data_IF_248160142779
#
_entry.id   IF_248160142779
#
_cell.length_a   1.000
_cell.length_b   1.000
_cell.length_c   1.000
_cell.angle_alpha   90.00
_cell.angle_beta   90.00
_cell.angle_gamma   90.00
#
_symmetry.space_group_name_H-M   'P 1'
#
loop_
_entity.id
_entity.type
_entity.pdbx_description
1 polymer ?
#
# COMPACT_ATOMS: atom_id res chain seq x y z
N UNK A 1 11.95 -29.90 35.94
CA UNK A 1 10.70 -29.16 35.95
C UNK A 1 11.46 -27.67 34.99
N UNK A 2 10.49 -27.44 33.98
CA UNK A 2 10.48 -26.74 32.86
C UNK A 2 9.04 -26.96 32.19
N UNK A 3 8.86 -25.47 31.44
CA UNK A 3 7.73 -25.87 31.13
C UNK A 3 6.51 -24.99 31.67
N UNK A 4 6.33 -24.00 31.63
CA UNK A 4 5.55 -23.34 31.63
C UNK A 4 5.75 -22.27 30.65
N UNK A 5 4.93 -21.70 29.83
CA UNK A 5 5.25 -20.84 28.99
C UNK A 5 4.64 -20.52 27.51
N UNK A 6 3.70 -21.42 26.97
CA UNK A 6 3.06 -21.43 25.65
C UNK A 6 1.69 -21.42 25.31
N UNK A 7 0.82 -20.82 26.54
CA UNK A 7 -0.59 -21.18 26.86
C UNK A 7 -1.09 -19.70 26.48
N UNK A 8 -0.29 -18.55 26.20
CA UNK A 8 -1.37 -17.12 26.00
C UNK A 8 -1.13 -16.68 24.91
N UNK A 9 -1.04 -17.31 23.69
CA UNK A 9 -0.45 -16.49 22.34
C UNK A 9 -1.27 -16.91 21.12
N UNK A 10 -2.49 -17.75 21.54
CA UNK A 10 -3.37 -18.49 20.52
C UNK A 10 -4.72 -17.79 20.69
N UNK A 11 -4.98 -16.94 21.48
CA UNK A 11 -6.37 -16.45 21.43
C UNK A 11 -6.99 -15.49 21.09
N UNK A 12 -6.16 -14.56 19.86
CA UNK A 12 -6.18 -13.57 19.16
C UNK A 12 -6.44 -13.25 17.74
N UNK A 13 -5.82 -14.43 17.28
CA UNK A 13 -6.24 -14.90 15.30
C UNK A 13 -7.03 -15.81 15.01
N UNK A 14 -8.47 -16.04 16.13
CA UNK A 14 -9.49 -17.29 16.47
C UNK A 14 -10.97 -16.38 16.09
N UNK A 15 -11.13 -15.04 16.34
CA UNK A 15 -12.19 -14.56 16.34
C UNK A 15 -12.53 -13.81 15.06
N UNK A 16 -11.73 -13.71 14.32
CA UNK A 16 -12.40 -13.44 12.50
C UNK A 16 -12.54 -14.33 11.38
N UNK A 17 -12.49 -15.30 11.78
CA UNK A 17 -12.85 -16.55 10.91
C UNK A 17 -13.55 -17.82 10.96
N UNK A 18 -14.95 -17.43 12.05
CA UNK A 18 -16.33 -17.98 12.38
C UNK A 18 -17.22 -17.22 12.46
N UNK A 19 -17.72 -16.90 10.99
CA UNK A 19 -18.94 -16.26 10.21
C UNK A 19 -19.51 -17.12 8.69
N UNK A 20 -18.54 -18.14 8.68
CA UNK A 20 -19.15 -18.81 7.24
C UNK A 20 -18.90 -20.38 7.66
N UNK A 21 -20.15 -20.42 8.34
CA UNK A 21 -20.65 -21.96 8.38
C UNK A 21 -22.03 -22.21 8.70
N UNK A 22 -22.90 -21.61 8.42
CA UNK A 22 -24.41 -22.09 8.27
C UNK A 22 -24.82 -22.20 6.90
N UNK A 23 -24.98 -23.11 5.74
CA UNK A 23 -25.57 -24.01 4.97
C UNK A 23 -26.99 -23.62 5.14
N UNK A 24 -27.73 -22.61 4.27
CA UNK A 24 -29.33 -22.75 4.31
C UNK A 24 -29.59 -23.10 2.53
N UNK A 25 -30.39 -23.41 2.41
CA UNK A 25 -30.81 -24.05 1.04
C UNK A 25 -31.35 -23.37 0.30
N UNK A 26 -30.86 -22.87 -1.46
CA UNK A 26 -30.99 -21.96 -2.00
C UNK A 26 -32.58 -21.77 -2.39
N UNK A 27 -33.47 -21.47 -2.48
CA UNK A 27 -34.65 -21.08 -2.87
C UNK A 27 -35.61 -19.84 -2.62
N UNK A 28 -35.49 -18.71 -3.75
CA UNK A 28 -36.43 -17.33 -3.61
C UNK A 28 -36.35 -16.45 -3.06
N UNK A 29 -35.30 -15.49 -3.50
CA UNK A 29 -35.63 -14.47 -3.44
C UNK A 29 -34.80 -13.65 -4.90
N UNK A 30 -36.34 -13.89 -5.76
CA UNK A 30 -36.43 -12.60 -6.71
C UNK A 30 -36.69 -10.93 -6.13
N UNK A 31 -35.99 -10.31 -6.52
CA UNK A 31 -36.20 -8.96 -6.39
C UNK A 31 -35.80 -8.02 -5.77
N UNK A 32 -34.44 -7.64 -4.93
CA UNK A 32 -33.78 -6.61 -4.79
C UNK A 32 -32.26 -6.77 -4.95
N UNK A 33 -32.49 -5.84 -5.96
CA UNK A 33 -30.89 -5.33 -6.67
C UNK A 33 -30.92 -4.28 -5.70
N UNK A 34 -30.38 -4.29 -4.13
CA UNK A 34 -29.80 -3.82 -3.76
C UNK A 34 -28.40 -3.38 -4.32
N UNK A 35 -28.40 -2.04 -5.38
CA UNK A 35 -27.10 -1.17 -5.59
C UNK A 35 -26.29 -1.20 -4.26
N UNK A 36 -25.26 -1.57 -4.26
CA UNK A 36 -24.50 -1.23 -3.01
C UNK A 36 -23.90 -0.07 -3.45
N UNK A 37 -24.44 1.26 -2.74
CA UNK A 37 -23.90 2.22 -3.22
C UNK A 37 -22.50 3.00 -3.29
N UNK A 38 -22.20 2.90 -4.41
CA UNK A 38 -20.61 2.78 -4.77
C UNK A 38 -20.10 3.65 -3.85
N UNK A 39 -18.70 3.56 -2.86
CA UNK A 39 -18.35 4.39 -2.18
C UNK A 39 -17.75 5.70 -2.56
N UNK A 40 -18.09 6.79 -2.18
CA UNK A 40 -17.77 7.83 -2.21
C UNK A 40 -16.13 8.11 -2.46
N UNK A 41 -16.10 8.61 -3.29
CA UNK A 41 -14.37 8.54 -3.55
C UNK A 41 -14.46 10.30 -4.22
N UNK A 42 -13.45 10.82 -4.23
CA UNK A 42 -12.49 12.15 -4.76
C UNK A 42 -12.09 11.52 -6.35
N UNK A 43 -11.61 12.05 -7.12
CA UNK A 43 -11.25 11.61 -8.61
C UNK A 43 -9.79 12.39 -9.11
N UNK A 44 -8.71 12.51 -9.42
CA UNK A 44 -7.77 12.94 -10.07
C UNK A 44 -7.74 12.44 -11.53
N UNK A 45 -7.36 13.22 -12.31
CA UNK A 45 -7.07 12.37 -13.56
C UNK A 45 -6.55 13.64 -14.56
N UNK A 46 -5.73 13.43 -15.56
CA UNK A 46 -5.28 13.86 -16.59
C UNK A 46 -5.11 13.50 -18.25
N UNK A 47 -5.89 12.49 -18.16
CA UNK A 47 -6.10 12.02 -19.50
C UNK A 47 -5.20 10.96 -19.63
N UNK A 48 -4.07 10.68 -18.89
CA UNK A 48 -3.19 9.55 -19.24
C UNK A 48 -3.57 8.65 -18.40
N UNK A 49 -3.44 8.87 -16.69
CA UNK A 49 -3.70 8.24 -15.51
C UNK A 49 -5.00 9.02 -14.80
N UNK A 50 -5.54 7.86 -14.22
CA UNK A 50 -6.76 8.13 -13.05
C UNK A 50 -6.65 7.53 -11.47
N UNK A 51 -6.83 8.72 -10.70
CA UNK A 51 -6.79 7.86 -9.41
C UNK A 51 -7.78 7.87 -8.84
N UNK A 52 -8.66 7.31 -7.93
CA UNK A 52 -9.86 7.65 -7.30
C UNK A 52 -9.55 7.20 -5.31
N UNK A 53 -9.91 7.93 -5.18
CA UNK A 53 -9.45 8.21 -3.18
C UNK A 53 -11.25 7.69 -2.54
N UNK A 54 -10.73 6.71 -1.90
CA UNK A 54 -12.19 6.51 -0.54
C UNK A 54 -12.28 7.68 0.09
N UNK A 55 -13.16 8.53 0.25
CA UNK A 55 -13.70 9.36 1.50
C UNK A 55 -13.73 8.70 2.41
N UNK A 56 -13.81 7.56 2.68
CA UNK A 56 -13.87 6.57 4.29
C UNK A 56 -12.67 5.77 4.71
N UNK A 57 -12.10 5.89 4.16
CA UNK A 57 -10.35 5.51 4.30
C UNK A 57 -9.22 5.90 4.17
N UNK A 58 -9.22 6.68 2.71
CA UNK A 58 -7.94 7.33 2.45
C UNK A 58 -7.72 6.04 1.50
N UNK A 59 -7.82 4.70 1.45
CA UNK A 59 -7.55 3.82 0.62
C UNK A 59 -7.69 4.72 -1.35
N UNK A 60 -6.94 4.26 -1.79
CA UNK A 60 -7.23 4.67 -3.01
C UNK A 60 -6.79 3.55 -4.40
N UNK A 61 -6.69 4.14 -5.94
CA UNK A 61 -6.76 2.73 -6.39
C UNK A 61 -6.12 3.52 -7.84
N UNK A 62 -5.34 3.18 -8.59
CA UNK A 62 -4.52 3.76 -9.59
C UNK A 62 -4.59 3.32 -10.94
N UNK A 63 -5.47 3.80 -12.16
CA UNK A 63 -5.41 3.09 -13.53
C UNK A 63 -5.21 4.21 -14.56
N UNK A 64 -4.77 3.60 -15.77
CA UNK A 64 -4.44 4.27 -16.99
C UNK A 64 -5.78 4.81 -17.22
N UNK A 65 -5.57 5.84 -18.18
CA UNK A 65 -6.99 6.26 -18.69
C UNK A 65 -6.80 6.62 -20.32
N UNK A 66 -5.98 6.85 -20.73
CA UNK A 66 -5.86 7.10 -22.49
C UNK A 66 -4.43 6.33 -22.19
N UNK A 67 -3.90 5.66 -21.70
CA UNK A 67 -2.48 4.94 -21.11
C UNK A 67 -1.13 5.39 -22.27
N UNK A 68 -0.55 4.67 -22.62
CA UNK A 68 0.51 5.56 -23.77
C UNK A 68 -0.54 5.88 -25.22
N UNK A 69 -0.02 7.34 -25.41
CA UNK A 69 -0.53 7.30 -27.00
C UNK A 69 -0.12 6.50 -28.14
N UNK A 70 0.65 5.85 -27.73
CA UNK A 70 0.96 4.80 -29.01
C UNK A 70 0.66 3.08 -29.06
N UNK A 71 0.36 2.88 -27.42
CA UNK A 71 -0.07 1.79 -27.08
C UNK A 71 -1.73 2.04 -26.32
N UNK A 72 -2.53 1.21 -27.23
CA UNK A 72 -3.77 1.31 -26.82
C UNK A 72 -4.38 0.10 -26.31
N UNK A 73 -3.24 -0.75 -26.04
CA UNK A 73 -3.73 -2.04 -24.95
C UNK A 73 -3.59 -1.69 -23.44
N UNK A 74 -3.01 -0.78 -23.28
CA UNK A 74 -2.96 -0.09 -21.84
C UNK A 74 -3.87 1.15 -21.53
N UNK A 75 -4.59 1.45 -22.60
CA UNK A 75 -6.09 2.26 -21.77
C UNK A 75 -7.07 1.23 -21.10
N UNK A 76 -7.06 2.33 -19.78
CA UNK A 76 -8.63 1.92 -19.08
C UNK A 76 -7.95 0.64 -18.26
N UNK A 77 -6.40 0.47 -18.13
CA UNK A 77 -6.50 -0.81 -17.01
C UNK A 77 -6.02 -0.27 -15.50
N UNK A 78 -6.28 -1.11 -14.83
CA UNK A 78 -5.49 -1.46 -13.43
C UNK A 78 -3.69 -1.21 -13.21
N UNK A 79 -3.44 -0.46 -12.51
CA UNK A 79 -2.17 -0.62 -11.72
C UNK A 79 -1.99 -0.85 -11.24
N UNK A 80 -2.98 -0.43 -9.90
CA UNK A 80 -2.98 -1.17 -8.69
C UNK A 80 -4.33 -1.87 -8.27
N UNK A 81 -4.62 -3.27 -7.49
CA UNK A 81 -5.87 -3.83 -7.18
C UNK A 81 -6.30 -3.26 -6.41
N UNK A 82 -8.16 -2.90 -6.03
CA UNK A 82 -8.42 -2.72 -5.21
C UNK A 82 -9.96 -3.26 -5.20
N UNK A 83 -10.17 -3.97 -3.84
CA UNK A 83 -11.85 -4.37 -3.47
C UNK A 83 -12.58 -3.13 -3.68
N UNK A 84 -13.80 -3.05 -3.16
CA UNK A 84 -14.71 -2.40 -2.81
C UNK A 84 -14.69 -1.38 -2.18
N UNK A 85 -13.89 -1.68 -1.23
CA UNK A 85 -13.01 -1.07 -0.06
C UNK A 85 -11.85 -0.08 0.07
N UNK A 86 -11.34 -0.35 -1.08
CA UNK A 86 -9.78 -0.22 -1.43
C UNK A 86 -8.85 0.07 -0.27
N UNK A 87 -9.06 -1.00 0.20
CA UNK A 87 -8.34 -1.52 1.17
C UNK A 87 -7.15 -2.48 0.76
N UNK A 88 -6.20 -2.68 -0.29
CA UNK A 88 -5.87 -3.84 -0.62
C UNK A 88 -4.29 -3.00 -1.01
N UNK A 89 -4.20 -1.39 -1.34
CA UNK A 89 -3.18 -0.73 -1.04
C UNK A 89 -3.11 -0.15 0.02
N UNK A 90 -1.97 -0.22 1.05
CA UNK A 90 -2.80 0.69 2.37
C UNK A 90 -0.87 0.90 2.63
N UNK A 91 -0.79 2.24 3.42
CA UNK A 91 -0.13 2.45 4.50
C UNK A 91 -0.14 2.40 6.16
N UNK A 92 1.15 2.11 6.34
CA UNK A 92 1.44 1.49 8.23
C UNK A 92 2.69 2.27 8.32
N UNK A 93 2.35 2.32 9.91
CA UNK A 93 3.28 3.20 10.49
C UNK A 93 4.15 2.69 11.64
N UNK A 94 5.14 2.68 11.69
CA UNK A 94 6.07 2.50 12.76
C UNK A 94 6.77 3.34 13.73
N UNK A 95 5.92 3.75 15.28
CA UNK A 95 5.83 4.74 16.26
C UNK A 95 7.05 4.39 17.04
N UNK A 96 8.03 5.14 16.97
CA UNK A 96 8.99 5.07 18.91
C UNK A 96 8.81 5.74 19.58
N UNK A 97 8.20 5.73 20.38
CA UNK A 97 7.67 6.91 21.50
C UNK A 97 9.41 6.88 22.37
N UNK A 98 9.48 8.11 22.85
CA UNK A 98 10.39 8.66 24.15
C UNK A 98 11.03 8.24 24.82
N UNK A 99 10.11 6.62 25.30
CA UNK A 99 10.56 5.56 26.10
C UNK A 99 11.32 4.60 25.17
N UNK A 100 11.28 4.72 24.18
CA UNK A 100 11.92 3.64 23.15
C UNK A 100 10.64 2.50 22.49
N UNK A 101 9.56 2.65 23.44
CA UNK A 101 8.34 1.44 23.10
C UNK A 101 7.94 2.27 21.57
N UNK A 102 7.57 0.81 20.75
CA UNK A 102 7.19 0.72 19.46
C UNK A 102 5.82 0.38 19.01
N UNK A 103 4.92 0.85 18.69
CA UNK A 103 3.70 0.41 18.25
C UNK A 103 3.50 0.92 16.27
N UNK A 104 2.63 0.29 16.30
CA UNK A 104 2.44 0.16 14.85
C UNK A 104 1.37 0.19 14.66
N UNK A 105 0.98 1.26 13.05
CA UNK A 105 -0.39 1.64 12.93
C UNK A 105 -0.90 1.48 11.17
N UNK A 106 -2.28 0.99 10.81
CA UNK A 106 -2.35 1.11 9.93
C UNK A 106 -3.35 2.35 9.86
N UNK A 107 -3.13 3.01 8.39
CA UNK A 107 -3.64 4.38 8.31
C UNK A 107 -5.09 4.55 8.17
N UNK A 108 -5.87 5.10 8.83
CA UNK A 108 -7.71 5.02 8.75
C UNK A 108 -7.83 3.78 9.53
N UNK A 109 -6.51 3.54 10.43
CA UNK A 109 -7.32 2.02 11.60
C UNK A 109 -8.44 2.92 12.60
N UNK A 110 -9.44 2.14 13.48
CA UNK A 110 -9.81 2.40 14.35
C UNK A 110 -8.89 1.99 15.67
N UNK A 111 -8.36 2.86 16.44
CA UNK A 111 -7.96 2.31 18.11
C UNK A 111 -8.47 2.88 19.50
N UNK A 112 -9.91 2.50 18.94
CA UNK A 112 -10.62 3.31 20.02
C UNK A 112 -10.78 2.01 21.16
N UNK A 113 -10.70 0.65 20.93
CA UNK A 113 -9.99 -0.74 21.87
C UNK A 113 -9.04 -0.15 22.54
N UNK A 114 -7.99 0.86 22.58
CA UNK A 114 -7.13 1.46 23.48
C UNK A 114 -6.91 2.89 23.75
N UNK A 115 -8.21 3.07 23.66
CA UNK A 115 -8.85 4.99 23.65
C UNK A 115 -7.83 5.73 23.12
N UNK A 116 -7.04 5.66 21.91
CA UNK A 116 -6.43 6.60 21.49
C UNK A 116 -7.35 6.64 19.83
N UNK A 117 -8.26 6.53 20.09
CA UNK A 117 -9.49 7.14 18.95
C UNK A 117 -9.84 6.59 17.51
N UNK A 118 -11.16 6.99 17.31
CA UNK A 118 -11.94 6.10 16.19
C UNK A 118 -11.28 6.39 15.00
N UNK A 119 -11.88 5.65 13.86
CA UNK A 119 -11.86 5.98 12.52
C UNK A 119 -12.42 7.32 12.49
N UNK A 120 -11.29 8.35 12.55
CA UNK A 120 -11.93 9.37 12.56
C UNK A 120 -11.03 10.40 11.22
N UNK A 121 -10.58 9.89 10.13
CA UNK A 121 -10.12 9.81 9.11
C UNK A 121 -11.19 10.97 8.07
N UNK A 122 -10.53 11.96 7.34
CA UNK A 122 -11.04 13.21 6.53
C UNK A 122 -10.67 12.94 5.24
N UNK A 123 -11.14 12.85 4.42
CA UNK A 123 -10.45 13.39 2.92
C UNK A 123 -11.49 14.74 2.29
N UNK A 124 -10.33 15.17 2.05
CA UNK A 124 -10.34 16.82 0.96
C UNK A 124 -9.97 16.85 -0.21
N UNK A 125 -10.12 17.36 -1.19
CA UNK A 125 -9.51 17.46 -2.50
C UNK A 125 -9.37 19.30 -2.74
N UNK A 126 -8.67 19.34 -3.04
CA UNK A 126 -8.03 20.86 -3.50
C UNK A 126 -7.67 20.71 -4.76
N UNK A 127 -7.09 22.12 -5.39
CA UNK A 127 -6.79 22.41 -7.32
C UNK A 127 -5.34 21.69 -6.94
N UNK A 128 -4.77 21.13 -6.42
CA UNK A 128 -3.43 20.55 -6.93
C UNK A 128 -3.86 18.81 -6.76
N UNK A 129 -4.58 18.26 -5.59
CA UNK A 129 -4.49 16.85 -5.17
C UNK A 129 -5.73 16.88 -4.62
N UNK A 130 -5.60 15.65 -3.79
CA UNK A 130 -6.40 15.10 -2.82
C UNK A 130 -5.76 14.61 -1.77
N UNK A 131 -6.17 15.09 -0.51
CA UNK A 131 -5.51 14.85 1.13
C UNK A 131 -6.05 13.98 2.15
N UNK A 132 -5.95 13.00 2.66
CA UNK A 132 -6.37 12.26 3.92
C UNK A 132 -5.59 12.56 5.21
N UNK A 133 -6.51 13.34 6.08
CA UNK A 133 -5.63 13.32 7.46
C UNK A 133 -6.73 12.10 8.26
N UNK A 134 -5.82 11.51 9.22
CA UNK A 134 -5.93 10.61 10.45
C UNK A 134 -5.14 10.96 11.65
N UNK A 135 -5.87 10.32 12.64
CA UNK A 135 -5.33 10.88 13.85
C UNK A 135 -5.26 9.34 14.84
N UNK A 136 -4.19 9.40 15.39
CA UNK A 136 -3.76 8.41 16.55
C UNK A 136 -3.45 8.86 18.10
N UNK A 137 -3.89 8.94 18.93
CA UNK A 137 -3.66 9.32 19.67
C UNK A 137 -2.92 10.86 19.95
N UNK A 138 -2.18 11.46 19.76
CA UNK A 138 -1.69 12.32 19.67
C UNK A 138 -0.81 12.91 18.48
N UNK A 139 -0.94 11.80 17.48
CA UNK A 139 -0.63 11.90 16.24
C UNK A 139 -1.51 12.02 15.14
N UNK A 140 -1.73 13.09 13.87
CA UNK A 140 -1.80 12.97 12.69
C UNK A 140 -1.05 12.79 11.80
N UNK A 141 -1.22 11.96 11.02
CA UNK A 141 -0.91 11.40 9.71
C UNK A 141 -1.69 12.21 8.37
N UNK A 142 -0.76 12.40 7.80
CA UNK A 142 -1.35 13.12 6.32
C UNK A 142 -1.10 12.13 5.14
N UNK A 143 -1.96 12.03 4.14
CA UNK A 143 -1.33 11.61 3.27
C UNK A 143 -1.97 12.13 2.00
N UNK A 144 -1.08 12.68 1.04
CA UNK A 144 -1.34 13.48 -0.28
C UNK A 144 -1.40 12.90 -1.15
N UNK A 145 -2.20 13.02 -2.09
CA UNK A 145 -2.12 12.10 -3.78
C UNK A 145 -2.36 13.46 -4.49
N UNK A 146 -0.97 13.35 -6.11
CA UNK A 146 -1.00 14.53 -6.65
C UNK A 146 -1.15 13.60 -7.84
N UNK A 147 -1.26 14.30 -8.98
CA UNK A 147 -0.80 14.00 -10.25
C UNK A 147 0.70 14.80 -11.04
N UNK A 148 1.38 14.46 -12.16
CA UNK A 148 2.73 15.06 -12.24
C UNK A 148 1.49 16.05 -13.35
N UNK A 149 2.05 17.43 -13.15
CA UNK A 149 1.53 18.55 -14.44
C UNK A 149 2.21 17.84 -15.27
N UNK A 150 0.62 18.45 -16.41
CA UNK A 150 0.48 17.90 -17.57
C UNK A 150 1.97 18.44 -18.86
N UNK A 151 2.56 18.79 -18.20
CA UNK A 151 3.58 19.55 -19.09
C UNK A 151 5.04 18.76 -18.77
N UNK A 152 5.42 18.25 -17.80
CA UNK A 152 6.05 17.33 -17.20
C UNK A 152 6.74 16.45 -17.80
N UNK A 153 7.87 15.53 -17.89
CA UNK A 153 8.56 14.47 -18.02
C UNK A 153 7.55 13.24 -17.54
N UNK A 154 7.28 13.21 -16.83
CA UNK A 154 6.49 12.65 -15.69
C UNK A 154 4.86 12.21 -16.08
N UNK A 155 4.37 12.95 -16.82
CA UNK A 155 3.29 13.16 -17.03
C UNK A 155 2.83 11.48 -17.12
N UNK A 156 1.83 11.51 -16.37
CA UNK A 156 1.46 9.71 -16.31
C UNK A 156 1.73 9.19 -14.93
N UNK A 157 2.66 10.43 -14.01
CA UNK A 157 2.83 10.00 -12.80
C UNK A 157 2.03 10.47 -11.59
N UNK A 158 2.14 9.69 -10.53
CA UNK A 158 1.06 9.61 -9.60
C UNK A 158 2.03 9.37 -8.24
N UNK A 159 1.83 11.31 -7.87
CA UNK A 159 2.95 11.88 -6.47
C UNK A 159 1.95 11.25 -5.21
N UNK A 160 2.84 10.37 -4.44
CA UNK A 160 2.25 10.39 -3.03
C UNK A 160 3.40 10.46 -2.00
N UNK A 161 2.81 10.87 -0.78
CA UNK A 161 3.42 11.67 0.40
C UNK A 161 2.72 11.81 1.39
N UNK A 162 3.22 11.34 2.67
CA UNK A 162 3.00 10.89 3.92
C UNK A 162 3.89 11.88 4.74
N UNK A 163 3.04 13.22 5.74
CA UNK A 163 3.45 13.84 6.68
C UNK A 163 3.00 13.16 7.84
N UNK A 164 3.75 13.27 9.11
CA UNK A 164 3.06 13.10 10.43
C UNK A 164 3.60 14.79 11.32
N UNK A 165 2.49 15.35 12.01
CA UNK A 165 2.40 16.36 13.20
C UNK A 165 2.53 15.57 14.17
N UNK A 166 3.01 15.84 15.36
CA UNK A 166 2.70 15.47 16.58
C UNK A 166 2.12 16.12 17.34
N UNK A 167 1.11 16.32 18.46
CA UNK A 167 0.79 17.30 19.23
C UNK A 167 1.09 16.63 20.38
N UNK A 168 1.97 15.96 20.78
CA UNK A 168 2.34 15.52 22.53
C UNK A 168 3.23 16.64 22.64
N UNK A 169 3.80 15.97 23.81
CA UNK A 169 4.93 17.15 24.58
C UNK A 169 5.95 16.09 24.63
N UNK A 170 5.92 15.06 23.96
CA UNK A 170 7.52 14.35 23.82
C UNK A 170 7.86 14.00 22.17
N UNK A 171 9.19 14.26 21.95
CA UNK A 171 9.78 13.73 20.52
C UNK A 171 8.94 12.42 20.38
N UNK A 172 8.66 12.08 19.09
CA UNK A 172 8.57 10.30 18.60
C UNK A 172 9.22 10.15 17.24
N UNK A 173 9.73 9.46 17.49
CA UNK A 173 10.34 8.98 15.70
C UNK A 173 9.47 7.98 14.88
N UNK A 174 8.88 8.77 13.55
CA UNK A 174 8.34 7.50 13.13
C UNK A 174 8.87 6.75 11.28
N UNK A 175 8.41 5.61 10.70
CA UNK A 175 8.59 5.00 9.78
C UNK A 175 7.57 4.39 8.91
N UNK A 176 7.39 4.97 7.61
CA UNK A 176 6.21 4.83 7.41
C UNK A 176 6.62 3.42 6.14
N UNK A 177 5.36 2.34 5.91
CA UNK A 177 5.47 1.49 4.74
C UNK A 177 4.42 1.64 3.67
N UNK A 178 4.46 1.94 2.94
CA UNK A 178 3.60 2.07 1.72
C UNK A 178 3.59 0.54 1.18
N UNK A 179 2.08 -0.04 0.94
CA UNK A 179 2.06 -1.08 0.61
C UNK A 179 1.54 -1.13 -0.43
N UNK A 180 1.70 -1.53 -2.07
CA UNK A 180 0.86 -1.44 -3.79
C UNK A 180 1.12 -2.06 -4.05
N UNK A 181 -0.57 -2.77 -4.22
CA UNK A 181 -1.27 -4.01 -4.64
C UNK A 181 -0.88 -3.96 -5.70
N UNK A 182 -0.44 -4.78 -6.89
CA UNK A 182 0.12 -4.75 -7.89
C UNK A 182 -1.29 -5.08 -8.73
N UNK A 183 -1.74 -4.40 -9.96
CA UNK A 183 -2.21 -4.74 -11.04
C UNK A 183 -1.97 -4.63 -12.35
N UNK A 184 -2.19 -4.95 -13.17
CA UNK A 184 -1.97 -4.57 -14.77
C UNK A 184 -2.99 -5.25 -15.65
N UNK A 185 -3.82 -4.58 -15.72
CA UNK A 185 -5.38 -5.05 -16.13
C UNK A 185 -5.87 -5.69 -15.03
N UNK A 186 -6.43 -6.93 -15.90
CA UNK A 186 -6.88 -7.88 -15.07
C UNK A 186 -5.84 -9.06 -14.11
N UNK A 187 -4.62 -8.77 -14.64
CA UNK A 187 -3.62 -9.61 -14.26
C UNK A 187 -3.37 -9.35 -12.68
N UNK A 188 -3.44 -10.04 -11.89
CA UNK A 188 -2.99 -9.41 -10.35
C UNK A 188 -1.45 -9.57 -9.53
N UNK A 189 -0.55 -9.71 -10.77
CA UNK A 189 0.34 -9.62 -10.42
C UNK A 189 1.72 -8.93 -11.94
N UNK A 190 2.85 -8.46 -11.14
CA UNK A 190 3.90 -7.96 -12.22
C UNK A 190 4.73 -9.06 -12.13
N UNK A 191 5.95 -9.04 -13.07
CA UNK A 191 6.83 -9.50 -12.85
C UNK A 191 7.89 -8.14 -12.91
N UNK A 192 8.82 -7.97 -11.59
CA UNK A 192 9.43 -6.57 -11.74
C UNK A 192 11.09 -6.61 -11.81
N UNK A 193 11.43 -5.84 -12.90
CA UNK A 193 12.74 -5.55 -12.21
C UNK A 193 13.33 -4.22 -12.24
N UNK A 194 14.05 -4.58 -11.50
CA UNK A 194 14.98 -3.51 -10.59
C UNK A 194 16.13 -3.02 -11.25
N UNK A 195 16.89 -2.09 -10.94
CA UNK A 195 18.17 -1.48 -11.97
C UNK A 195 18.95 -1.15 -10.41
N UNK A 196 20.02 -2.16 -10.58
CA UNK A 196 21.13 -2.09 -9.37
C UNK A 196 22.17 -1.08 -9.77
N UNK A 197 23.00 -0.90 -8.96
CA UNK A 197 24.56 0.15 -9.38
C UNK A 197 24.97 -0.24 -10.13
N UNK A 198 25.31 -0.59 -11.04
CA UNK A 198 25.38 -1.30 -12.36
C UNK A 198 24.89 -0.29 -13.37
N UNK A 199 23.82 -0.17 -13.79
CA UNK A 199 22.40 -0.20 -14.36
C UNK A 199 22.18 -1.22 -15.10
N UNK A 200 22.42 -2.34 -14.28
CA UNK A 200 21.87 -4.02 -14.71
C UNK A 200 20.71 -4.07 -13.91
N UNK A 201 19.90 -4.52 -14.84
CA UNK A 201 18.62 -5.40 -14.29
C UNK A 201 18.45 -6.31 -13.98
N UNK A 202 17.77 -6.35 -12.69
CA UNK A 202 17.69 -7.69 -11.71
C UNK A 202 16.44 -8.06 -11.56
N UNK A 203 15.57 -9.33 -12.10
CA UNK A 203 14.13 -9.94 -12.21
C UNK A 203 13.78 -10.37 -10.47
N UNK A 204 12.55 -9.38 -10.45
CA UNK A 204 12.26 -10.29 -8.92
C UNK A 204 10.89 -10.97 -9.47
N UNK A 205 11.12 -11.83 -9.16
CA UNK A 205 9.64 -13.39 -9.24
C UNK A 205 9.14 -13.88 -7.62
N UNK A 206 10.12 -13.52 -6.92
CA UNK A 206 10.12 -14.58 -5.54
C UNK A 206 10.49 -13.40 -4.11
N UNK A 207 9.81 -13.58 -3.24
CA UNK A 207 9.85 -12.58 -2.22
C UNK A 207 11.11 -12.60 -2.05
N UNK A 208 11.44 -10.93 -1.92
CA UNK A 208 13.05 -10.60 -1.72
C UNK A 208 12.76 -9.42 -1.28
N UNK A 209 13.78 -8.66 -0.16
CA UNK A 209 13.73 -7.63 0.48
C UNK A 209 15.32 -7.07 -0.20
N UNK A 210 15.17 -5.71 -0.28
CA UNK A 210 16.43 -5.24 -0.89
C UNK A 210 16.20 -4.06 0.30
N UNK A 211 17.30 -3.93 0.95
CA UNK A 211 17.57 -3.17 2.05
C UNK A 211 19.17 -2.00 1.47
N UNK A 212 19.12 -1.45 2.40
CA UNK A 212 20.71 0.00 2.68
C UNK A 212 21.77 -0.64 2.11
N UNK A 213 22.28 -2.19 2.74
CA UNK A 213 23.15 -2.96 2.46
C UNK A 213 23.20 -3.38 0.92
N UNK A 214 22.38 -3.66 0.57
CA UNK A 214 21.97 -3.56 -1.13
C UNK A 214 21.82 -2.23 -1.82
N UNK A 215 22.06 -1.85 -3.51
CA UNK A 215 21.52 -0.45 -3.77
C UNK A 215 19.83 -0.91 -3.63
N UNK A 216 19.21 0.19 -2.89
CA UNK A 216 18.16 0.58 -3.33
C UNK A 216 18.00 1.38 -4.88
N UNK A 217 16.81 0.27 -5.15
CA UNK A 217 16.66 1.03 -7.15
C UNK A 217 16.19 2.70 -6.62
N UNK A 218 16.45 3.84 -7.44
CA UNK A 218 15.55 5.05 -7.61
C UNK A 218 14.89 4.40 -8.49
N UNK A 219 14.57 3.93 -9.00
CA UNK A 219 13.41 3.15 -10.13
C UNK A 219 13.34 1.75 -10.81
N UNK A 220 12.12 1.34 -10.38
CA UNK A 220 11.91 -0.25 -10.99
C UNK A 220 10.55 -0.11 -11.63
N UNK A 221 10.44 -1.73 -12.49
CA UNK A 221 9.34 -1.23 -13.41
C UNK A 221 8.65 -2.79 -13.02
N UNK A 222 7.19 -2.59 -13.48
CA UNK A 222 6.76 -3.93 -13.38
C UNK A 222 6.01 -4.20 -14.70
N UNK A 223 6.35 -5.67 -14.79
CA UNK A 223 5.53 -6.32 -16.71
C UNK A 223 4.46 -7.03 -16.21
N UNK A 224 3.52 -6.68 -17.20
CA UNK A 224 2.57 -7.93 -17.11
C UNK A 224 3.46 -9.33 -18.52
N UNK A 225 3.53 -8.88 -19.28
CA UNK A 225 4.90 -9.54 -19.58
C UNK A 225 6.31 -9.64 -20.25
N UNK A 226 7.19 -10.39 -19.63
CA UNK A 226 8.24 -9.57 -19.58
C UNK A 226 8.93 -9.48 -21.18
N UNK A 227 8.78 -10.55 -22.29
CA UNK A 227 8.54 -10.76 -23.42
C UNK A 227 8.31 -9.93 -24.63
N UNK A 228 7.07 -9.74 -24.03
CA UNK A 228 5.99 -8.74 -25.05
C UNK A 228 5.01 -7.90 -23.88
N UNK A 229 5.55 -6.94 -23.43
CA UNK A 229 4.35 -6.32 -22.56
C UNK A 229 3.55 -5.58 -23.22
N UNK A 230 2.38 -5.73 -22.43
CA UNK A 230 1.40 -5.00 -23.34
C UNK A 230 0.98 -3.90 -21.85
N UNK A 231 1.68 -3.72 -20.88
CA UNK A 231 0.89 -2.94 -19.60
C UNK A 231 2.49 -2.74 -18.69
N UNK A 232 3.25 -1.49 -18.34
CA UNK A 232 4.27 -1.49 -17.68
C UNK A 232 3.58 -0.52 -16.83
N UNK A 233 3.72 -1.00 -15.49
CA UNK A 233 4.56 -0.20 -14.40
C UNK A 233 5.36 0.68 -13.93
N UNK A 234 5.34 1.67 -13.20
CA UNK A 234 6.48 2.52 -13.49
C UNK A 234 6.60 3.24 -11.89
N UNK A 235 7.60 2.53 -11.28
CA UNK A 235 7.68 3.07 -9.71
C UNK A 235 8.99 4.14 -9.66
N UNK A 236 9.26 5.09 -9.35
CA UNK A 236 10.31 6.30 -9.12
C UNK A 236 10.16 6.83 -7.63
N UNK A 237 11.30 6.51 -7.05
CA UNK A 237 11.70 7.30 -5.68
C UNK A 237 11.87 8.38 -5.70
N UNK A 238 11.44 9.28 -4.88
CA UNK A 238 12.58 10.90 -4.62
C UNK A 238 13.75 10.69 -4.29
N UNK A 239 14.82 11.39 -4.86
CA UNK A 239 15.91 11.33 -4.58
C UNK A 239 16.30 12.26 -3.04
N UNK A 240 15.41 13.23 -2.55
CA UNK A 240 15.25 13.38 -1.31
C UNK A 240 14.64 12.58 -0.30
N UNK A 241 14.12 12.03 -0.74
CA UNK A 241 13.09 10.69 0.24
C UNK A 241 13.44 9.63 -0.38
N UNK A 242 14.19 8.76 -0.26
CA UNK A 242 14.57 7.69 -0.68
C UNK A 242 14.13 6.91 0.94
N UNK A 243 13.26 5.45 -0.23
CA UNK A 243 13.75 4.32 0.77
C UNK A 243 14.33 3.88 1.28
N UNK A 244 14.28 3.17 2.46
CA UNK A 244 15.63 2.50 3.32
C UNK A 244 15.61 1.35 3.51
N UNK A 245 14.12 0.94 2.94
CA UNK A 245 14.24 -0.72 1.97
C UNK A 245 12.89 -0.99 0.88
N UNK A 246 12.90 -1.86 0.24
CA UNK A 246 12.08 -1.99 -0.74
C UNK A 246 11.45 -3.53 -0.10
N UNK A 247 10.31 -4.34 -0.28
CA UNK A 247 10.20 -5.55 -0.36
C UNK A 247 9.61 -5.39 -1.51
N UNK A 248 9.45 -6.73 -2.35
CA UNK A 248 8.32 -7.43 -3.62
C UNK A 248 8.16 -8.58 -2.52
N UNK A 249 6.78 -9.05 -2.70
CA UNK A 249 6.22 -10.35 -2.42
C UNK A 249 5.00 -10.66 -2.79
N UNK A 250 4.39 -12.02 -2.37
CA UNK A 250 3.16 -12.25 -2.44
C UNK A 250 1.94 -11.31 -1.74
N UNK A 251 1.15 -11.05 -2.32
CA UNK A 251 0.25 -9.43 -1.40
C UNK A 251 -0.10 -10.59 -0.07
N UNK A 252 -0.72 -11.43 0.08
CA UNK A 252 -1.21 -12.07 1.55
C UNK A 252 0.13 -11.89 2.23
N UNK A 253 1.53 -12.38 2.04
CA UNK A 253 3.07 -12.19 3.16
C UNK A 253 2.86 -11.08 3.12
N UNK A 254 2.85 -9.76 2.19
CA UNK A 254 2.93 -8.40 2.67
C UNK A 254 2.22 -7.76 3.96
N UNK A 255 1.04 -8.30 3.30
CA UNK A 255 -0.04 -7.96 3.90
C UNK A 255 -0.57 -8.36 5.35
N UNK A 256 0.08 -9.92 5.89
CA UNK A 256 -0.04 -10.22 7.21
C UNK A 256 0.36 -9.44 8.07
N UNK A 257 0.77 -8.38 7.89
CA UNK A 257 2.00 -8.28 8.91
C UNK A 257 1.33 -6.34 8.98
N UNK A 258 1.89 -5.58 10.01
CA UNK A 258 1.14 -4.32 9.88
C UNK A 258 2.74 -3.77 9.74
N UNK A 259 3.52 -4.11 9.97
CA UNK A 259 4.39 -3.42 9.42
C UNK A 259 5.97 -4.37 8.66
N UNK A 260 6.64 -4.87 9.70
CA UNK A 260 7.69 -5.84 9.07
C UNK A 260 7.22 -6.67 8.38
N UNK A 261 8.34 -7.19 7.58
CA UNK A 261 8.14 -8.62 6.19
C UNK A 261 9.24 -8.96 6.64
N UNK A 262 8.99 -10.61 6.29
CA UNK A 262 10.17 -11.68 6.39
C UNK A 262 10.00 -12.44 4.80
N UNK A 263 10.82 -12.12 4.44
CA UNK A 263 10.68 -13.25 3.06
C UNK A 263 10.64 -14.69 2.49
N UNK A 264 9.46 -15.15 2.10
CA UNK A 264 10.19 -16.90 1.60
C UNK A 264 10.93 -16.49 -0.01
N UNK A 265 12.13 -16.69 0.25
CA UNK A 265 12.90 -16.89 -1.42
C UNK A 265 12.29 -18.08 -2.23
N UNK A 266 11.74 -18.92 -1.49
CA UNK A 266 11.04 -20.21 -2.13
C UNK A 266 9.61 -20.03 -2.73
N UNK A 267 9.12 -18.87 -2.13
CA UNK A 267 7.44 -18.17 -2.93
C UNK A 267 7.93 -17.42 -4.23
N UNK A 268 7.59 -18.09 -5.41
CA UNK A 268 7.12 -17.20 -6.94
C UNK A 268 5.70 -16.58 -6.73
N UNK A 269 5.96 -15.68 -6.57
CA UNK A 269 4.37 -14.75 -6.32
C UNK A 269 4.06 -14.61 -7.72
N UNK A 270 4.75 -14.75 -9.40
CA UNK A 270 4.33 -14.58 -9.99
C UNK A 270 3.88 -16.09 -10.83
N UNK A 271 3.96 -16.97 -10.72
CA UNK A 271 3.17 -18.52 -10.47
C UNK A 271 2.11 -18.56 -9.81
N UNK A 272 1.01 -18.68 -10.56
CA UNK A 272 -0.48 -19.28 -10.20
C UNK A 272 -0.67 -20.51 -9.68
N UNK A 273 0.58 -21.57 -9.68
CA UNK A 273 0.81 -22.52 -9.35
C UNK A 273 1.56 -22.93 -7.82
N UNK A 274 1.83 -21.33 -6.90
CA UNK A 274 2.89 -21.87 -6.20
C UNK A 274 2.12 -22.46 -4.83
N UNK A 275 2.70 -23.21 -3.99
CA UNK A 275 2.32 -24.03 -3.23
C UNK A 275 1.42 -23.71 -1.93
N UNK A 276 1.40 -22.55 -1.75
CA UNK A 276 1.17 -21.68 -0.79
C UNK A 276 -0.13 -21.05 -0.48
N UNK A 277 -0.54 -20.60 -2.36
CA UNK A 277 -1.74 -19.71 -2.37
C UNK A 277 -2.54 -20.20 -3.08
N UNK A 278 -1.55 -21.02 -4.18
CA UNK A 278 -2.61 -21.67 -5.88
C UNK A 278 -3.04 -20.15 -6.70
N UNK A 279 -2.51 -19.22 -6.35
CA UNK A 279 -2.59 -18.13 -7.39
C UNK A 279 -1.28 -16.89 -7.33
N UNK A 280 -1.08 -16.35 -8.03
CA UNK A 280 -0.47 -15.61 -8.67
C UNK A 280 -0.80 -14.17 -8.54
N UNK A 281 -0.34 -13.40 -7.69
CA UNK A 281 -0.50 -12.28 -6.52
C UNK A 281 0.66 -11.79 -6.26
N UNK A 282 0.86 -10.75 -6.65
CA UNK A 282 2.10 -9.55 -6.44
C UNK A 282 1.72 -8.15 -5.81
N UNK A 283 2.90 -7.81 -4.70
CA UNK A 283 2.40 -6.85 -4.27
C UNK A 283 3.86 -6.29 -4.19
N UNK A 284 4.38 -4.83 -3.94
CA UNK A 284 5.52 -4.33 -3.33
C UNK A 284 5.71 -3.03 -2.24
N UNK A 285 6.20 -3.22 -1.14
CA UNK A 285 6.22 -2.29 0.00
C UNK A 285 7.46 -1.40 -0.18
N UNK A 286 7.67 0.07 -0.36
CA UNK A 286 8.47 1.09 -0.05
C UNK A 286 8.54 1.27 1.57
N UNK A 287 9.26 1.47 2.39
CA UNK A 287 9.91 1.73 3.26
C UNK A 287 10.61 3.13 3.52
N UNK A 288 9.97 4.24 4.70
CA UNK A 288 10.78 5.47 4.54
C UNK A 288 10.76 5.59 6.13
N UNK A 289 11.89 6.34 6.29
CA UNK A 289 12.22 6.81 7.70
C UNK A 289 11.62 8.06 7.83
N UNK A 290 10.56 8.82 8.30
CA UNK A 290 10.06 9.87 8.65
C UNK A 290 11.13 11.26 9.40
N UNK A 291 12.03 10.48 9.93
CA UNK A 291 12.66 10.50 11.28
C UNK A 291 11.79 11.16 12.38
N UNK A 292 12.43 12.27 12.84
CA UNK A 292 11.76 12.49 14.30
C UNK A 292 10.74 13.56 14.45
N UNK A 293 9.81 13.81 14.87
CA UNK A 293 8.98 14.76 14.83
C UNK A 293 8.97 15.63 15.84
N UNK A 294 9.30 16.52 17.06
CA UNK A 294 9.37 16.94 17.39
C UNK A 294 7.77 17.71 18.35
N UNK A 295 7.82 17.79 19.77
CA UNK A 295 6.75 17.99 20.50
C UNK A 295 6.11 19.45 19.84
N UNK A 296 4.85 19.67 19.19
CA UNK A 296 4.34 20.57 18.57
C UNK A 296 4.58 20.77 17.35
N UNK A 297 5.57 19.77 16.61
CA UNK A 297 6.08 20.44 15.27
C UNK A 297 5.76 18.87 14.25
N UNK A 298 5.77 19.27 12.79
CA UNK A 298 5.94 18.44 11.74
C UNK A 298 7.19 17.57 11.40
N UNK A 299 7.15 16.43 11.19
CA UNK A 299 8.20 15.71 10.53
C UNK A 299 8.52 16.16 9.26
N UNK A 300 9.55 15.60 8.47
CA UNK A 300 9.64 15.43 7.05
C UNK A 300 8.40 14.72 6.67
N UNK A 301 8.30 15.06 5.29
CA UNK A 301 7.25 14.35 4.39
C UNK A 301 8.54 12.98 4.04
N UNK A 302 7.55 12.14 3.45
CA UNK A 302 7.94 11.20 2.97
C UNK A 302 7.63 10.35 1.68
N UNK A 303 7.93 9.67 0.99
CA UNK A 303 7.37 8.94 -0.46
C UNK A 303 7.05 10.14 -1.50
#
# INVERSE_FOLDING_TARGET
MKVRHHLFTILLAGLLSVLLLTGQPAAALLGSQVSAAQEPVYLLENGVIQVAVSTRNGGFSVRTHDGDLLNKADDNKRLLYHSDWYDTSFTSFEVTDHTGAVKEYVFGGNYSFLGLGGNNLTVTQDTTGISAAWSVGQLTFTQRIELANAGASEHGMVYLSYGLVNHGSHPVSARARVLLDTALGDQDYATYEVVNAANTYRRVTRETVIGTDDYIPANFFGYDDLNAPSITSYTVNDAQSKPYQVAFGHWNNLAATCFGFAPDASLDFTNPYNLDYQTADSAYALYYDMGQATAGAASASVA
#
